data_IF_209606862327
#
_entry.id   IF_209606862327
#
_cell.length_a   1.000
_cell.length_b   1.000
_cell.length_c   1.000
_cell.angle_alpha   90.00
_cell.angle_beta   90.00
_cell.angle_gamma   90.00
#
_symmetry.space_group_name_H-M   'P 1'
#
loop_
_entity.id
_entity.type
_entity.pdbx_description
1 polymer ?
#
# COMPACT_ATOMS: atom_id res chain seq x y z
N UNK A 1 6.11 8.85 -2.24
CA UNK A 1 5.29 8.37 -0.80
C UNK A 1 6.16 7.91 0.40
N UNK A 2 7.51 7.84 0.62
CA UNK A 2 8.31 6.95 1.54
C UNK A 2 7.96 7.56 2.78
N UNK A 3 8.03 9.23 2.90
CA UNK A 3 7.97 10.18 3.75
C UNK A 3 6.98 10.13 4.56
N UNK A 4 5.50 9.63 3.71
CA UNK A 4 4.20 9.04 4.39
C UNK A 4 4.19 7.84 5.21
N UNK A 5 4.70 6.61 4.51
CA UNK A 5 5.03 5.87 5.23
C UNK A 5 5.98 5.47 6.85
N UNK A 6 7.03 6.38 6.56
CA UNK A 6 7.94 6.85 7.80
C UNK A 6 7.00 7.54 9.02
N UNK A 7 6.05 8.26 8.38
CA UNK A 7 5.50 9.32 9.56
C UNK A 7 4.46 8.28 9.97
N UNK A 8 3.77 7.18 8.92
CA UNK A 8 2.63 6.38 9.91
C UNK A 8 3.55 5.35 10.91
N UNK A 9 4.58 4.50 9.95
CA UNK A 9 5.31 3.84 11.03
C UNK A 9 6.03 4.13 12.81
N UNK A 10 6.01 5.58 12.39
CA UNK A 10 6.40 6.38 13.74
C UNK A 10 5.49 7.09 14.54
N UNK A 11 4.39 7.05 13.92
CA UNK A 11 3.39 7.94 14.90
C UNK A 11 2.64 6.58 16.14
N UNK A 12 2.73 5.93 16.17
CA UNK A 12 2.64 5.06 17.27
C UNK A 12 3.83 5.22 18.28
N UNK A 13 5.09 4.95 17.73
CA UNK A 13 5.71 5.09 18.88
C UNK A 13 6.28 6.45 19.80
N UNK A 14 5.71 7.26 18.58
CA UNK A 14 5.55 9.04 18.82
C UNK A 14 4.88 9.53 19.31
N UNK A 15 3.46 9.20 19.43
CA UNK A 15 2.38 10.04 19.82
C UNK A 15 1.37 8.43 20.57
N UNK A 16 1.57 7.09 20.23
CA UNK A 16 1.07 6.10 21.40
C UNK A 16 -0.02 5.82 20.70
N UNK A 17 -1.20 4.88 21.54
CA UNK A 17 -2.22 4.34 20.34
C UNK A 17 -3.25 4.82 19.57
N UNK A 18 -3.36 4.56 18.29
CA UNK A 18 -4.30 5.11 17.80
C UNK A 18 -3.45 6.05 17.11
N UNK A 19 -2.95 6.88 17.40
CA UNK A 19 -2.46 8.34 16.83
C UNK A 19 -2.45 8.99 15.62
N UNK A 20 -2.99 8.17 14.28
CA UNK A 20 -3.09 8.58 12.85
C UNK A 20 -4.09 7.80 13.02
N UNK A 21 -4.95 7.77 12.07
CA UNK A 21 -6.14 7.26 11.29
C UNK A 21 -5.51 6.01 9.85
N UNK A 22 -6.92 5.11 10.35
CA UNK A 22 -6.48 4.31 8.89
C UNK A 22 -5.86 4.39 7.46
N UNK A 23 -4.85 3.98 7.11
CA UNK A 23 -4.49 4.06 5.42
C UNK A 23 -5.52 3.27 4.76
N UNK A 24 -7.01 3.72 5.00
CA UNK A 24 -7.96 3.27 3.74
C UNK A 24 -7.56 3.33 2.54
N UNK A 25 -7.90 2.41 1.31
CA UNK A 25 -7.26 2.47 0.29
C UNK A 25 -8.39 3.35 -0.44
N UNK A 26 -9.63 3.43 -0.06
CA UNK A 26 -10.71 3.69 -0.94
C UNK A 26 -10.93 5.08 -0.55
N UNK A 27 -9.75 6.10 0.22
CA UNK A 27 -10.31 7.33 0.71
C UNK A 27 -8.47 7.85 0.15
N UNK A 28 -7.81 7.22 0.06
CA UNK A 28 -6.49 7.25 -0.20
C UNK A 28 -6.23 8.57 -1.12
N UNK A 29 -6.83 8.16 -2.12
CA UNK A 29 -6.58 9.75 -3.38
C UNK A 29 -7.39 10.63 -3.07
N UNK A 30 -8.49 10.52 -2.04
CA UNK A 30 -9.65 11.12 -1.65
C UNK A 30 -11.22 10.87 -2.53
N UNK A 31 -12.08 11.78 -1.90
CA UNK A 31 -13.68 11.50 -2.34
C UNK A 31 -13.47 11.32 -4.03
N UNK A 32 -13.01 12.66 -4.64
CA UNK A 32 -13.16 12.17 -6.17
C UNK A 32 -12.62 10.96 -6.60
N UNK A 33 -11.60 10.19 -6.02
CA UNK A 33 -11.33 9.12 -6.75
C UNK A 33 -12.22 7.66 -6.37
N UNK A 34 -12.58 8.05 -4.95
CA UNK A 34 -13.40 7.06 -4.23
C UNK A 34 -14.94 6.51 -4.49
N UNK A 35 -15.26 8.10 -4.96
CA UNK A 35 -16.63 7.96 -6.17
C UNK A 35 -16.66 7.45 -7.11
N UNK A 36 -15.59 6.73 -7.57
CA UNK A 36 -14.93 5.84 -8.55
C UNK A 36 -14.66 4.55 -8.79
N UNK A 37 -14.38 4.30 -7.38
CA UNK A 37 -13.96 2.92 -7.38
C UNK A 37 -14.64 1.62 -7.46
N UNK A 38 -15.85 1.78 -7.29
CA UNK A 38 -16.82 0.93 -6.92
C UNK A 38 -17.75 0.82 -8.25
N UNK A 39 -18.42 -0.05 -8.67
CA UNK A 39 -19.42 -0.18 -9.85
C UNK A 39 -20.98 0.60 -8.80
N UNK A 40 -21.83 0.84 -9.74
CA UNK A 40 -23.78 1.18 -9.54
C UNK A 40 -24.15 0.51 -8.12
N UNK A 41 -23.58 -0.48 -7.90
CA UNK A 41 -23.93 -1.21 -6.77
C UNK A 41 -23.19 -0.92 -5.63
N UNK A 42 -22.11 -0.21 -5.55
CA UNK A 42 -21.63 0.42 -4.51
C UNK A 42 -20.35 -0.89 -3.50
N UNK A 43 -20.40 -2.16 -3.92
CA UNK A 43 -19.35 -3.38 -4.01
C UNK A 43 -18.59 -4.13 -4.59
N UNK A 44 -18.96 -4.06 -6.12
CA UNK A 44 -18.01 -4.30 -7.01
C UNK A 44 -16.99 -3.20 -7.68
N UNK A 45 -16.00 -3.60 -6.97
CA UNK A 45 -14.52 -3.05 -7.73
C UNK A 45 -14.38 -3.12 -9.20
N UNK A 46 -13.98 -1.41 -9.56
CA UNK A 46 -14.07 -1.14 -11.00
C UNK A 46 -12.75 -1.55 -11.58
N UNK A 47 -11.51 -1.57 -10.58
CA UNK A 47 -10.19 -1.77 -11.30
C UNK A 47 -10.37 -3.25 -11.94
N UNK A 48 -9.67 -3.51 -12.88
CA UNK A 48 -9.04 -4.81 -13.31
C UNK A 48 -8.81 -5.41 -12.78
N UNK A 49 -9.24 -6.60 -12.09
CA UNK A 49 -8.73 -7.67 -11.22
C UNK A 49 -7.22 -8.67 -12.01
N UNK A 50 -5.92 -9.00 -11.56
CA UNK A 50 -4.73 -9.26 -11.80
C UNK A 50 -4.26 -10.17 -10.69
N UNK A 51 -3.69 -11.62 -11.34
CA UNK A 51 -3.34 -12.42 -10.32
C UNK A 51 -2.39 -11.79 -9.53
N UNK A 52 -2.56 -11.97 -8.28
CA UNK A 52 -1.48 -11.52 -7.28
C UNK A 52 -0.50 -12.35 -6.86
N UNK A 53 -0.67 -13.51 -7.22
CA UNK A 53 0.90 -14.22 -7.54
C UNK A 53 2.30 -13.72 -9.00
N UNK A 54 1.58 -13.21 -9.43
CA UNK A 54 2.58 -12.71 -10.34
C UNK A 54 3.45 -11.45 -10.02
N UNK A 55 2.26 -10.63 -8.29
CA UNK A 55 3.62 -9.72 -8.08
C UNK A 55 4.00 -10.33 -6.87
N UNK A 56 5.23 -9.18 -6.20
CA UNK A 56 5.61 -10.01 -4.92
C UNK A 56 5.91 -8.47 -4.48
N UNK A 57 6.07 -7.79 -3.22
CA UNK A 57 6.28 -6.36 -2.95
C UNK A 57 7.52 -6.63 -1.69
N UNK A 58 8.49 -6.34 -2.20
CA UNK A 58 9.82 -6.45 -0.72
C UNK A 58 9.42 -4.87 0.10
N UNK A 59 9.44 -5.48 0.93
CA UNK A 59 9.33 -4.82 2.44
C UNK A 59 9.98 -3.26 2.59
N UNK A 60 11.11 -4.06 2.37
CA UNK A 60 12.49 -2.47 2.23
C UNK A 60 12.54 -1.93 0.95
N UNK A 61 11.78 -1.97 -0.01
CA UNK A 61 12.04 -0.92 -0.70
C UNK A 61 10.71 -0.73 -1.51
N UNK A 62 9.37 -1.43 -1.51
CA UNK A 62 8.56 -1.05 -2.35
C UNK A 62 7.59 -0.32 -1.30
N UNK A 63 6.57 0.13 -1.90
CA UNK A 63 5.69 1.36 -1.24
C UNK A 63 4.35 0.17 -0.62
N UNK A 64 4.97 -0.11 0.62
CA UNK A 64 3.45 -0.88 1.35
C UNK A 64 2.74 -0.10 2.78
N UNK A 65 1.76 0.26 2.76
CA UNK A 65 1.30 1.21 3.96
C UNK A 65 0.35 0.55 4.66
N UNK A 66 1.02 -0.20 5.82
CA UNK A 66 0.73 -0.31 7.01
C UNK A 66 -0.10 0.95 8.02
N UNK A 67 -1.07 0.41 8.77
CA UNK A 67 -1.25 1.48 10.01
C UNK A 67 -0.95 0.56 11.18
N UNK A 68 -0.03 0.78 11.79
CA UNK A 68 -0.46 0.03 13.10
C UNK A 68 -0.79 1.00 14.16
N UNK A 69 -1.55 0.22 14.37
CA UNK A 69 -2.83 1.63 15.40
C UNK A 69 -2.91 0.63 17.17
N UNK A 70 -2.30 -0.43 17.11
CA UNK A 70 -2.17 -0.67 18.77
C UNK A 70 -0.76 -0.67 19.39
N UNK A 71 -0.34 0.23 20.05
CA UNK A 71 0.78 0.22 20.58
C UNK A 71 1.50 -0.79 21.62
N UNK A 72 0.91 -1.46 22.11
CA UNK A 72 1.35 -2.86 22.80
C UNK A 72 2.18 -3.89 21.75
N UNK A 73 0.85 -3.91 20.68
CA UNK A 73 1.57 -5.10 19.47
C UNK A 73 2.33 -4.72 18.51
N UNK A 74 2.82 -3.25 18.35
CA UNK A 74 3.82 -2.51 17.64
C UNK A 74 4.61 -2.71 18.44
N UNK A 75 5.18 -2.29 19.73
CA UNK A 75 6.11 -2.88 20.25
C UNK A 75 6.62 -4.04 20.37
N UNK A 76 5.55 -5.13 20.62
CA UNK A 76 5.74 -6.48 20.58
C UNK A 76 6.67 -7.08 18.84
N UNK A 77 6.21 -6.65 18.11
CA UNK A 77 5.97 -6.58 16.83
C UNK A 77 7.80 -6.38 16.82
N UNK A 78 8.16 -5.35 16.87
CA UNK A 78 9.34 -4.34 16.94
C UNK A 78 10.13 -5.37 17.89
N UNK A 79 10.30 -6.00 18.91
CA UNK A 79 10.34 -6.67 19.92
C UNK A 79 11.43 -8.39 19.46
N UNK A 80 10.53 -8.60 18.59
CA UNK A 80 10.51 -10.22 18.48
C UNK A 80 10.76 -10.51 17.11
N UNK A 81 10.20 -9.92 16.19
CA UNK A 81 10.55 -10.05 14.53
C UNK A 81 11.62 -8.89 14.21
N UNK A 82 12.93 -9.77 13.67
CA UNK A 82 13.67 -9.46 13.04
C UNK A 82 15.05 -10.69 12.55
N UNK A 83 15.53 -10.86 11.45
CA UNK A 83 16.34 -11.48 11.72
C UNK A 83 17.92 -11.52 12.88
N UNK A 84 17.98 -10.38 12.66
CA UNK A 84 19.11 -9.58 14.32
C UNK A 84 18.58 -10.01 15.18
N UNK A 85 17.12 -11.15 15.92
CA UNK A 85 16.07 -11.33 16.70
C UNK A 85 15.98 -12.86 17.24
N UNK A 86 16.47 -13.16 16.18
CA UNK A 86 16.91 -14.87 16.63
C UNK A 86 17.87 -15.21 17.87
N UNK A 87 17.25 -15.69 18.85
CA UNK A 87 18.10 -16.83 19.87
C UNK A 87 17.71 -17.95 19.89
N UNK A 88 18.80 -18.43 19.35
CA UNK A 88 18.73 -20.20 19.06
C UNK A 88 18.37 -20.90 20.30
N UNK A 89 18.36 -19.92 21.71
CA UNK A 89 18.38 -20.98 23.13
C UNK A 89 17.17 -20.33 23.45
N UNK A 90 16.07 -19.59 22.98
CA UNK A 90 15.28 -19.38 23.13
C UNK A 90 14.04 -20.18 22.29
N UNK A 91 14.01 -20.71 21.44
CA UNK A 91 13.12 -21.97 21.04
C UNK A 91 12.26 -21.27 20.13
N UNK A 92 12.27 -19.99 20.10
CA UNK A 92 10.97 -19.40 19.28
C UNK A 92 10.14 -18.78 20.49
N UNK A 93 10.38 -18.16 21.79
CA UNK A 93 9.02 -18.06 22.70
C UNK A 93 8.96 -16.99 22.90
N UNK A 94 10.34 -16.23 22.83
CA UNK A 94 10.35 -14.43 23.03
C UNK A 94 10.22 -13.98 22.03
N UNK A 95 11.24 -14.73 20.79
CA UNK A 95 11.42 -14.10 19.69
C UNK A 95 11.55 -14.94 18.23
N UNK A 96 10.43 -14.40 17.36
CA UNK A 96 9.96 -15.02 16.04
C UNK A 96 11.08 -14.99 15.04
N UNK A 97 12.41 -14.05 15.31
CA UNK A 97 13.44 -14.20 14.47
C UNK A 97 13.00 -13.62 13.35
N UNK A 98 13.51 -14.06 12.24
CA UNK A 98 13.25 -13.34 10.53
C UNK A 98 12.22 -13.37 10.05
N UNK A 99 11.20 -12.29 9.98
CA UNK A 99 9.81 -12.19 9.36
C UNK A 99 9.78 -12.65 8.23
N UNK A 100 8.55 -13.76 8.55
CA UNK A 100 7.79 -14.31 7.18
C UNK A 100 6.49 -14.26 7.15
N UNK A 101 6.29 -14.28 6.01
CA UNK A 101 4.69 -14.11 5.44
C UNK A 101 3.98 -14.93 6.27
N UNK A 102 2.57 -14.18 6.47
CA UNK A 102 1.61 -15.62 7.42
C UNK A 102 0.24 -15.20 6.27
N UNK A 103 0.04 -16.12 5.64
CA UNK A 103 -1.19 -15.99 4.88
C UNK A 103 -2.31 -16.10 5.10
N UNK A 104 -2.55 -16.14 6.72
CA UNK A 104 -3.72 -15.69 6.71
C UNK A 104 -4.17 -14.32 7.90
N UNK A 105 -3.21 -14.30 8.19
CA UNK A 105 -2.68 -12.51 9.15
C UNK A 105 -2.78 -11.36 8.15
N UNK A 106 -1.78 -11.59 7.13
CA UNK A 106 -1.29 -10.24 5.89
C UNK A 106 -2.33 -10.54 4.52
N UNK A 107 -3.04 -9.03 5.01
CA UNK A 107 -3.85 -8.86 3.95
C UNK A 107 -3.49 -7.95 3.22
N UNK A 108 -2.84 -7.53 2.03
CA UNK A 108 -2.50 -6.55 1.46
C UNK A 108 -3.61 -6.83 0.10
N UNK A 109 -3.85 -5.03 -0.20
CA UNK A 109 -4.51 -5.09 -1.85
C UNK A 109 -3.53 -4.10 -2.24
N UNK A 110 -2.95 -4.63 -3.68
CA UNK A 110 -2.06 -3.77 -4.78
C UNK A 110 -2.90 -3.00 -5.66
N UNK A 111 -2.34 -1.92 -5.67
CA UNK A 111 -2.68 -0.95 -6.45
C UNK A 111 -1.95 -0.66 -7.94
N UNK A 112 -2.27 -0.64 -9.09
CA UNK A 112 -1.42 -0.37 -9.98
C UNK A 112 -2.07 0.55 -10.83
N UNK A 113 -1.54 1.42 -11.72
CA UNK A 113 0.20 1.52 -11.69
C UNK A 113 0.97 2.36 -10.37
N UNK A 114 0.39 2.18 -9.40
CA UNK A 114 1.65 3.27 -8.64
C UNK A 114 2.25 2.30 -7.36
N UNK A 115 1.64 1.45 -7.71
CA UNK A 115 2.54 0.02 -6.76
C UNK A 115 2.18 0.20 -5.54
N UNK A 116 1.48 0.48 -4.80
CA UNK A 116 1.35 0.58 -3.59
C UNK A 116 0.68 -0.27 -2.81
N UNK A 117 0.88 -0.82 -2.21
CA UNK A 117 0.34 -1.87 -1.17
C UNK A 117 -0.58 -1.58 0.15
N UNK A 118 -2.16 -1.78 0.23
CA UNK A 118 -2.79 -1.22 0.88
C UNK A 118 -3.09 -2.34 1.87
N UNK A 119 -2.53 -2.20 3.19
CA UNK A 119 -2.65 -3.31 4.31
C UNK A 119 -3.84 -2.97 5.00
N UNK A 120 -4.57 -4.33 5.09
CA UNK A 120 -5.84 -4.43 6.22
C UNK A 120 -5.83 -5.45 7.32
N UNK A 121 -5.01 -6.39 6.41
CA UNK A 121 -4.07 -7.70 7.85
C UNK A 121 -2.72 -7.48 7.97
N UNK A 122 -2.25 -7.93 9.32
CA UNK A 122 -0.49 -7.88 10.03
C UNK A 122 -0.05 -6.69 10.11
N UNK A 123 -0.49 -5.46 10.38
CA UNK A 123 -0.26 -4.11 10.22
C UNK A 123 0.97 -4.35 11.04
N UNK A 124 1.05 -4.86 12.12
CA UNK A 124 2.15 -4.97 13.27
C UNK A 124 3.08 -5.43 12.86
N UNK A 125 3.22 -6.76 12.37
CA UNK A 125 4.22 -7.63 12.00
C UNK A 125 5.06 -6.99 10.58
N UNK A 126 4.16 -6.64 9.06
CA UNK A 126 4.43 -5.73 8.19
C UNK A 126 5.21 -4.60 8.63
N UNK A 127 4.91 -3.71 9.97
CA UNK A 127 5.85 -2.63 10.02
C UNK A 127 6.87 -3.22 10.77
N UNK A 128 6.84 -4.22 10.99
CA UNK A 128 8.41 -4.90 11.77
C UNK A 128 9.09 -5.07 10.57
N UNK A 129 8.82 -6.00 9.28
CA UNK A 129 9.54 -6.11 8.52
C UNK A 129 9.83 -5.00 7.75
N UNK A 130 9.29 -4.25 7.29
CA UNK A 130 9.44 -2.43 6.88
C UNK A 130 10.80 -1.80 7.31
N UNK A 131 10.61 -2.21 8.74
CA UNK A 131 11.66 -1.51 9.87
C UNK A 131 13.08 -2.39 9.88
N UNK A 132 12.60 -3.26 10.02
CA UNK A 132 13.60 -4.11 9.52
C UNK A 132 14.59 -4.56 8.21
N UNK A 133 14.35 -3.59 7.10
CA UNK A 133 14.33 -3.76 6.06
C UNK A 133 14.78 -5.45 5.50
N UNK A 134 13.44 -6.04 5.90
CA UNK A 134 13.72 -7.79 5.35
C UNK A 134 11.98 -7.97 5.28
N UNK A 135 11.66 -9.10 4.38
CA UNK A 135 10.50 -9.59 4.21
C UNK A 135 10.31 -9.50 2.87
N UNK A 136 9.66 -10.55 2.28
CA UNK A 136 8.88 -10.18 0.79
C UNK A 136 7.26 -10.64 1.04
N UNK A 137 6.08 -10.09 0.48
CA UNK A 137 5.20 -10.38 0.54
C UNK A 137 4.48 -10.46 -1.11
N UNK A 138 3.03 -11.71 -1.01
CA UNK A 138 2.30 -11.57 -2.33
C UNK A 138 1.18 -11.10 -2.03
N UNK A 139 1.08 -10.02 -2.55
CA UNK A 139 -0.68 -9.67 -2.22
C UNK A 139 -1.71 -10.38 -2.19
N UNK A 140 -2.64 -10.03 -1.33
CA UNK A 140 -3.82 -10.81 -1.47
C UNK A 140 -4.73 -10.98 -2.72
N UNK A 141 -4.90 -9.25 -3.32
CA UNK A 141 -5.24 -8.24 -4.37
C UNK A 141 -4.42 -7.77 -4.74
N UNK A 142 -4.76 -7.89 -6.49
CA UNK A 142 -3.72 -6.71 -7.33
C UNK A 142 -5.29 -6.26 -8.46
N UNK A 143 -5.09 -4.83 -7.93
CA UNK A 143 -5.83 -4.46 -9.29
C UNK A 143 -5.12 -3.38 -10.13
N UNK A 144 -5.54 -3.53 -11.39
CA UNK A 144 -5.14 -2.43 -12.41
C UNK A 144 -6.20 -1.43 -12.29
N UNK A 145 -5.91 -0.02 -11.72
CA UNK A 145 -6.98 1.03 -11.36
C UNK A 145 -6.80 2.07 -12.36
N UNK A 146 -6.28 1.90 -13.60
CA UNK A 146 -6.01 2.72 -14.61
C UNK A 146 -7.37 3.83 -15.26
N UNK A 147 -8.49 2.96 -14.66
CA UNK A 147 -9.61 4.05 -15.04
C UNK A 147 -9.88 5.08 -14.10
N UNK A 148 -9.22 5.04 -13.21
CA UNK A 148 -9.30 6.42 -11.76
C UNK A 148 -8.52 7.17 -12.85
N UNK A 149 -7.51 7.18 -13.49
CA UNK A 149 -6.43 8.08 -14.15
C UNK A 149 -7.23 8.12 -15.40
N UNK A 150 -7.97 7.29 -15.99
CA UNK A 150 -8.92 8.33 -17.05
C UNK A 150 -9.78 8.97 -17.26
N UNK A 151 -10.53 8.71 -16.01
CA UNK A 151 -11.64 9.68 -15.64
C UNK A 151 -11.37 10.80 -15.11
N UNK A 152 -10.57 10.83 -13.92
CA UNK A 152 -9.75 12.10 -13.24
C UNK A 152 -8.54 12.76 -13.28
N UNK A 153 -8.42 13.61 -13.56
CA UNK A 153 -6.47 14.30 -13.75
C UNK A 153 -6.97 15.13 -12.54
N UNK A 154 -5.68 15.59 -12.22
CA UNK A 154 -5.51 16.98 -10.60
C UNK A 154 -4.49 17.68 -11.29
N UNK A 155 -4.52 19.18 -10.85
CA UNK A 155 -4.05 19.91 -11.07
C UNK A 155 -3.25 20.46 -10.40
N UNK A 156 -3.32 20.10 -9.19
CA UNK A 156 -2.59 20.30 -8.11
C UNK A 156 -3.43 20.76 -6.87
N UNK A 157 -4.45 21.59 -7.02
CA UNK A 157 -5.22 22.59 -6.09
C UNK A 157 -6.87 21.34 -5.79
N UNK A 158 -7.37 21.34 -7.48
CA UNK A 158 -8.52 20.29 -7.90
C UNK A 158 -8.14 18.74 -8.26
N UNK A 159 -8.96 18.23 -8.32
CA UNK A 159 -9.78 17.14 -8.84
C UNK A 159 -10.33 17.54 -10.18
N UNK A 160 -10.35 16.83 -11.40
CA UNK A 160 -11.21 17.47 -12.28
C UNK A 160 -11.52 16.66 -13.31
N UNK A 161 -12.72 16.46 -13.54
CA UNK A 161 -13.42 14.92 -14.81
C UNK A 161 -12.75 15.21 -15.67
N UNK A 162 -11.94 14.21 -16.07
CA UNK A 162 -11.33 14.14 -17.93
C UNK A 162 -12.46 14.53 -19.05
N UNK A 163 -13.40 14.15 -18.84
CA UNK A 163 -14.57 13.89 -19.83
C UNK A 163 -15.22 15.28 -19.94
N UNK A 164 -15.45 16.06 -18.98
CA UNK A 164 -16.15 17.40 -19.06
C UNK A 164 -15.38 18.59 -18.55
N UNK A 165 -14.50 18.39 -18.01
CA UNK A 165 -13.80 19.45 -17.47
C UNK A 165 -13.89 19.96 -15.80
N UNK A 166 -15.12 19.31 -15.43
CA UNK A 166 -15.69 19.99 -14.40
C UNK A 166 -14.69 19.01 -12.84
N UNK A 167 -14.77 20.44 -11.74
CA UNK A 167 -13.59 20.41 -10.61
C UNK A 167 -15.19 18.88 -9.84
N UNK A 168 -14.43 17.95 -9.73
CA UNK A 168 -15.13 17.15 -8.60
C UNK A 168 -14.47 16.32 -7.69
N UNK A 169 -13.78 17.52 -6.60
CA UNK A 169 -13.08 17.59 -5.72
C UNK A 169 -11.84 18.79 -5.41
N UNK A 170 -11.31 19.05 -4.16
CA UNK A 170 -10.68 20.23 -3.89
C UNK A 170 -9.24 19.23 -3.12
N UNK A 171 -8.13 19.61 -3.77
CA UNK A 171 -6.96 18.47 -3.11
C UNK A 171 -6.77 18.77 -1.74
N UNK A 172 -6.88 17.25 -0.84
CA UNK A 172 -6.64 17.91 0.63
C UNK A 172 -5.18 17.29 1.11
N UNK A 173 -4.62 16.77 -0.05
CA UNK A 173 -3.36 16.27 0.40
C UNK A 173 -2.33 16.21 -0.77
N UNK A 174 -1.20 17.73 -1.16
CA UNK A 174 -0.57 17.32 -2.03
C UNK A 174 0.57 16.30 -2.50
N UNK A 175 0.49 15.86 -1.48
CA UNK A 175 1.84 14.80 -1.36
C UNK A 175 0.71 13.47 -2.25
N UNK A 176 -0.27 13.11 -2.14
CA UNK A 176 -1.27 12.25 -2.90
C UNK A 176 -1.64 12.57 -3.73
N UNK A 177 -1.97 14.10 -3.95
CA UNK A 177 -2.20 14.78 -5.57
C UNK A 177 -0.95 14.02 -6.43
N UNK A 178 0.36 14.09 -5.85
CA UNK A 178 1.43 14.29 -7.14
C UNK A 178 1.52 12.81 -7.04
N UNK A 179 1.42 12.14 -6.26
CA UNK A 179 1.74 10.96 -6.34
C UNK A 179 0.40 10.08 -7.21
N UNK A 180 -0.99 10.51 -7.41
CA UNK A 180 -1.97 10.22 -8.59
C UNK A 180 -1.55 10.74 -9.74
N UNK A 181 -1.31 12.32 -10.10
CA UNK A 181 -0.23 12.10 -11.45
C UNK A 181 0.63 11.39 -11.75
N UNK A 182 1.53 11.13 -10.73
CA UNK A 182 2.86 10.59 -11.53
C UNK A 182 2.22 8.96 -11.93
N UNK A 183 1.00 8.59 -11.14
CA UNK A 183 0.54 7.19 -11.61
C UNK A 183 -0.22 7.27 -13.09
N UNK A 184 -0.34 8.57 -13.74
CA UNK A 184 -1.01 8.33 -15.16
C UNK A 184 0.23 8.72 -15.76
N UNK A 185 1.31 9.52 -15.31
CA UNK A 185 2.63 9.32 -16.25
C UNK A 185 3.27 8.05 -16.26
N UNK A 186 3.32 7.45 -15.36
CA UNK A 186 4.06 5.95 -15.08
C UNK A 186 3.29 4.90 -16.08
N UNK A 187 1.82 5.21 -16.07
CA UNK A 187 1.20 4.40 -16.86
C UNK A 187 1.26 4.36 -18.34
N UNK A 188 1.07 5.91 -18.40
CA UNK A 188 1.29 6.88 -20.08
C UNK A 188 2.55 6.75 -20.85
N UNK A 189 3.15 6.53 -20.12
CA UNK A 189 4.71 6.12 -20.38
C UNK A 189 5.66 4.67 -20.42
N UNK A 190 4.22 3.91 -19.86
CA UNK A 190 4.71 2.26 -19.86
C UNK A 190 5.94 2.13 -18.56
N UNK A 191 6.25 3.05 -18.10
CA UNK A 191 7.41 3.34 -16.73
C UNK A 191 6.76 1.94 -15.62
N UNK A 192 7.30 1.03 -15.55
CA UNK A 192 6.52 -0.02 -14.40
C UNK A 192 6.67 0.50 -12.81
N UNK A 193 5.69 0.10 -12.24
CA UNK A 193 5.80 -0.03 -11.14
C UNK A 193 7.28 -0.76 -10.14
N UNK A 194 7.38 -1.88 -10.58
CA UNK A 194 8.02 -2.41 -10.20
C UNK A 194 9.61 -2.86 -11.30
N UNK A 195 10.77 -2.77 -11.10
CA UNK A 195 11.84 -3.20 -11.62
C UNK A 195 11.79 -4.33 -11.87
N UNK A 196 11.50 -5.07 -11.50
CA UNK A 196 12.04 -6.57 -11.86
C UNK A 196 10.36 -7.78 -12.31
N UNK A 197 9.40 -7.28 -12.01
CA UNK A 197 7.88 -8.00 -11.65
C UNK A 197 7.20 -7.63 -13.34
N UNK A 198 8.17 -7.02 -14.47
CA UNK A 198 7.04 -6.42 -15.78
C UNK A 198 7.76 -7.74 -16.94
N UNK A 199 8.91 -8.78 -16.15
CA UNK A 199 9.47 -9.85 -17.10
C UNK A 199 8.08 -11.31 -17.01
N UNK A 200 7.17 -11.12 -16.52
CA UNK A 200 6.34 -12.52 -15.89
C UNK A 200 5.40 -12.10 -16.52
N UNK A 201 4.58 -10.93 -16.32
CA UNK A 201 3.07 -10.37 -16.91
C UNK A 201 3.20 -10.30 -18.32
N UNK A 202 4.54 -10.12 -19.15
CA UNK A 202 4.31 -9.99 -20.55
C UNK A 202 4.27 -11.58 -20.93
N UNK A 203 4.09 -12.63 -20.57
CA UNK A 203 4.03 -14.01 -20.95
C UNK A 203 2.90 -14.81 -20.98
N UNK A 204 1.69 -13.93 -21.09
CA UNK A 204 -0.01 -14.71 -21.43
C UNK A 204 -0.11 -14.43 -23.10
N UNK A 205 -0.25 -15.19 -23.92
CA UNK A 205 -0.83 -15.22 -25.27
C UNK A 205 -2.13 -14.52 -25.49
#
# INVERSE_FOLDING_TARGET
>A
LRPMQSEYLLAVAELGQDAVSEIDADVFFGKAAKDRIYGRDGVTPRGVELDPSHFRLLLARDIVLPWAWHQQRYVNALATIGAGKCDPEDGGVHHQGAWKMDAFNHVVTLWLPWGIGFVSGGNHSITAGILAAEGELIPTEAYDMGHLLDEVHCDGHHYIETATGRLVGKVGCHRRAAAFELGRLMRDTGFPAFRENVTRAKLLP
#
